data_IF_487669829139
#
_entry.id   IF_487669829139
#
_cell.length_a   1.000
_cell.length_b   1.000
_cell.length_c   1.000
_cell.angle_alpha   90.00
_cell.angle_beta   90.00
_cell.angle_gamma   90.00
#
_symmetry.space_group_name_H-M   'P 1'
#
loop_
_entity.id
_entity.type
_entity.pdbx_description
1 polymer ?
#
# COMPACT_ATOMS: atom_id res chain seq x y z
N UNK A 1 -17.53 -7.17 21.86
CA UNK A 1 -16.23 -7.21 21.31
C UNK A 1 -16.00 -7.83 20.29
N UNK A 2 -15.68 -7.26 18.62
CA UNK A 2 -15.33 -7.57 17.94
C UNK A 2 -14.03 -8.01 17.27
N UNK A 3 -13.56 -8.41 16.67
CA UNK A 3 -12.26 -8.84 15.87
C UNK A 3 -12.09 -8.66 14.93
N UNK A 4 -10.85 -7.80 14.33
CA UNK A 4 -10.93 -7.31 13.15
C UNK A 4 -11.62 -8.62 11.60
N UNK A 5 -10.91 -10.11 12.29
CA UNK A 5 -11.70 -11.07 11.38
C UNK A 5 -13.10 -10.98 11.42
N UNK A 6 -13.71 -10.58 12.67
CA UNK A 6 -15.19 -11.34 12.41
C UNK A 6 -15.69 -9.95 12.04
N UNK A 7 -15.49 -8.29 12.54
CA UNK A 7 -16.09 -7.23 11.63
C UNK A 7 -15.57 -7.11 9.67
N UNK A 8 -14.54 -7.93 9.73
CA UNK A 8 -14.18 -8.26 7.94
C UNK A 8 -14.99 -9.43 7.49
N UNK A 9 -15.66 -10.09 8.28
CA UNK A 9 -16.28 -11.73 7.99
C UNK A 9 -17.58 -11.09 7.66
N UNK A 10 -18.36 -10.29 8.95
CA UNK A 10 -19.48 -9.08 8.96
C UNK A 10 -19.74 -8.37 7.80
N UNK A 11 -18.63 -7.36 7.21
CA UNK A 11 -18.82 -6.64 6.01
C UNK A 11 -18.86 -7.94 4.80
N UNK A 12 -18.77 -8.91 4.68
CA UNK A 12 -18.14 -9.69 3.81
C UNK A 12 -19.64 -11.04 3.35
N UNK A 13 -20.10 -10.92 4.51
CA UNK A 13 -21.92 -11.64 4.71
C UNK A 13 -22.66 -10.53 4.26
N UNK A 14 -22.72 -9.08 4.46
CA UNK A 14 -23.50 -8.53 3.90
C UNK A 14 -23.01 -8.22 2.48
N UNK A 15 -22.22 -7.98 2.17
CA UNK A 15 -21.74 -7.97 0.14
C UNK A 15 -21.91 -8.59 -0.97
N UNK A 16 -23.07 -9.73 -0.39
CA UNK A 16 -23.27 -10.53 -1.52
C UNK A 16 -24.03 -9.82 -2.87
N UNK A 17 -23.97 -8.64 -2.99
CA UNK A 17 -25.04 -7.46 -4.25
C UNK A 17 -23.95 -7.22 -5.29
N UNK A 18 -23.13 -6.95 -4.94
CA UNK A 18 -22.19 -5.98 -6.15
C UNK A 18 -20.69 -6.14 -5.65
N UNK A 19 -19.94 -7.37 -7.04
CA UNK A 19 -18.67 -8.37 -6.43
C UNK A 19 -17.26 -6.62 -6.53
N UNK A 20 -17.26 -6.11 -7.29
CA UNK A 20 -16.06 -5.54 -7.69
C UNK A 20 -15.83 -4.08 -6.75
N UNK A 21 -16.97 -3.47 -6.52
CA UNK A 21 -16.76 -2.29 -6.15
C UNK A 21 -17.21 -2.21 -4.51
N UNK A 22 -17.56 -3.44 -3.86
CA UNK A 22 -17.08 -4.18 -2.82
C UNK A 22 -16.07 -4.35 -2.38
N UNK A 23 -15.55 -5.15 -3.34
CA UNK A 23 -13.79 -6.14 -2.92
C UNK A 23 -12.85 -4.61 -2.65
N UNK A 24 -13.17 -3.75 -3.79
CA UNK A 24 -12.19 -2.30 -3.97
C UNK A 24 -12.71 -1.49 -2.48
N UNK A 25 -13.56 -1.06 -1.99
CA UNK A 25 -13.58 -0.90 -0.79
C UNK A 25 -13.33 -1.58 0.78
N UNK A 26 -13.07 -2.84 0.95
CA UNK A 26 -12.73 -3.35 1.45
C UNK A 26 -11.65 -3.71 1.78
N UNK A 27 -10.96 -3.26 0.26
CA UNK A 27 -8.99 -3.88 0.39
C UNK A 27 -8.51 -2.20 0.82
N UNK A 28 -9.23 -0.72 0.22
CA UNK A 28 -9.43 0.35 0.57
C UNK A 28 -8.71 0.51 2.18
N UNK A 29 -9.90 0.08 3.10
CA UNK A 29 -10.14 -0.08 4.39
C UNK A 29 -9.05 -0.86 4.76
N UNK A 30 -8.82 -2.37 4.34
CA UNK A 30 -7.96 -2.77 4.88
C UNK A 30 -6.30 -2.05 4.87
N UNK A 31 -5.76 -1.65 4.05
CA UNK A 31 -4.69 -0.84 4.10
C UNK A 31 -4.13 0.43 4.57
N UNK A 32 -5.71 0.86 4.79
CA UNK A 32 -6.27 2.29 5.52
C UNK A 32 -5.82 1.62 7.28
N UNK A 33 -6.95 0.76 7.21
CA UNK A 33 -6.60 0.53 8.60
C UNK A 33 -5.77 -0.40 9.22
N UNK A 34 -4.23 -0.91 8.46
CA UNK A 34 -2.94 -1.93 8.51
C UNK A 34 -2.13 -0.14 8.92
N UNK A 35 -1.79 0.60 7.94
CA UNK A 35 -1.67 1.64 8.57
C UNK A 35 -1.81 2.32 9.88
N UNK A 36 -2.86 2.58 10.12
CA UNK A 36 -4.02 3.21 11.29
C UNK A 36 -3.19 2.42 12.71
N UNK A 37 -3.35 0.95 12.45
CA UNK A 37 -2.79 0.59 13.62
C UNK A 37 -0.91 0.47 13.94
N UNK A 38 -0.37 0.77 12.89
CA UNK A 38 0.98 1.42 12.83
C UNK A 38 1.37 2.31 13.60
N UNK A 39 0.46 3.36 13.28
CA UNK A 39 0.17 5.03 14.22
C UNK A 39 -0.19 4.54 15.36
N UNK A 40 -1.20 3.57 15.41
CA UNK A 40 -1.46 3.44 16.95
C UNK A 40 -0.52 3.08 17.61
N UNK A 41 0.06 1.72 17.30
CA UNK A 41 1.38 0.95 18.27
C UNK A 41 2.48 2.32 18.32
N UNK A 42 2.51 2.77 17.52
CA UNK A 42 4.47 3.66 17.71
C UNK A 42 3.47 4.97 18.73
N UNK A 43 2.49 5.31 18.88
CA UNK A 43 1.81 6.22 19.96
C UNK A 43 1.13 5.26 21.04
N UNK A 44 1.98 3.77 21.48
CA UNK A 44 1.46 3.39 22.21
C UNK A 44 0.09 3.19 22.89
N UNK A 45 -0.57 3.35 21.94
CA UNK A 45 -2.09 3.15 21.57
C UNK A 45 -2.49 1.84 22.02
N UNK A 46 -3.79 1.11 22.96
CA UNK A 46 -4.08 -0.17 22.79
C UNK A 46 -5.17 -0.27 21.98
N UNK A 47 -5.81 0.54 20.94
CA UNK A 47 -6.75 0.83 20.00
C UNK A 47 -6.84 2.32 19.21
N UNK A 48 -7.31 1.95 17.64
CA UNK A 48 -6.83 2.12 16.71
C UNK A 48 -8.08 3.21 16.94
N UNK A 49 -7.99 4.66 16.43
CA UNK A 49 -8.91 6.04 16.66
C UNK A 49 -8.93 6.30 14.93
N UNK A 50 -10.05 6.85 15.10
CA UNK A 50 -10.76 8.29 14.19
C UNK A 50 -9.35 8.71 13.57
N UNK A 51 -8.36 9.12 14.17
CA UNK A 51 -7.52 10.53 14.44
C UNK A 51 -6.41 9.40 13.66
N UNK A 52 -6.25 8.21 13.87
CA UNK A 52 -4.79 7.18 13.41
C UNK A 52 -5.65 6.95 11.85
N UNK A 53 -6.81 6.48 11.46
CA UNK A 53 -7.31 7.02 10.41
C UNK A 53 -7.11 8.10 9.32
N UNK A 54 -6.93 9.13 10.45
CA UNK A 54 -6.95 10.67 9.35
C UNK A 54 -5.31 10.21 9.24
N UNK A 55 -4.50 10.01 9.76
CA UNK A 55 -2.60 9.97 9.81
C UNK A 55 -2.74 8.87 8.57
N UNK A 56 -3.29 7.93 8.54
CA UNK A 56 -3.07 6.61 7.29
C UNK A 56 -3.44 7.50 6.32
N UNK A 57 -3.88 8.11 6.10
CA UNK A 57 -4.57 8.71 4.92
C UNK A 57 -3.27 9.36 4.30
N UNK A 58 -2.97 10.35 5.17
CA UNK A 58 -1.65 10.63 4.13
C UNK A 58 -0.14 9.93 3.95
N UNK A 59 -0.55 8.91 4.10
CA UNK A 59 0.53 7.82 4.88
C UNK A 59 0.97 6.80 3.45
N UNK A 60 -0.36 6.30 3.53
CA UNK A 60 -0.90 5.32 2.35
C UNK A 60 -0.41 5.82 0.35
N UNK A 61 -0.35 7.29 0.88
CA UNK A 61 -0.72 8.26 -0.78
C UNK A 61 -2.14 7.53 -1.47
N UNK A 62 -1.94 7.80 -2.56
CA UNK A 62 -2.86 7.36 -3.41
C UNK A 62 -3.72 8.69 -3.69
N UNK A 63 -4.78 8.95 -3.98
CA UNK A 63 -5.21 10.41 -4.28
C UNK A 63 -5.73 11.11 -3.12
N UNK A 64 -6.44 10.41 -2.00
CA UNK A 64 -6.22 11.37 -1.26
C UNK A 64 -5.10 12.16 -0.23
N UNK A 65 -4.26 10.96 -0.34
CA UNK A 65 -2.75 11.54 0.43
C UNK A 65 -2.28 12.51 -0.94
N UNK A 66 -2.21 12.11 -2.12
CA UNK A 66 -1.89 13.74 -3.12
C UNK A 66 -2.45 14.84 -2.99
N UNK A 67 -4.15 15.07 -2.53
CA UNK A 67 -5.07 16.05 -2.40
C UNK A 67 -4.32 16.88 -0.74
N UNK A 68 -3.67 15.47 0.10
CA UNK A 68 -3.42 16.62 1.25
C UNK A 68 -1.89 16.90 0.96
N UNK A 69 -1.02 16.07 0.70
CA UNK A 69 0.30 17.15 0.02
C UNK A 69 0.27 18.22 -0.89
N UNK A 70 -1.05 18.59 -1.89
CA UNK A 70 -0.78 19.47 -2.48
C UNK A 70 -1.33 20.76 -1.44
N UNK A 71 -1.94 20.36 -0.30
CA UNK A 71 -2.36 21.82 0.77
C UNK A 71 -0.97 21.34 2.01
N UNK A 72 -0.04 20.62 1.72
CA UNK A 72 1.08 21.09 2.80
C UNK A 72 0.92 19.96 3.86
N UNK A 73 -0.34 18.77 3.46
CA UNK A 73 -0.91 18.48 4.62
C UNK A 73 0.35 16.95 4.83
N UNK A 74 1.39 16.83 5.44
CA UNK A 74 1.80 15.28 5.67
C UNK A 74 1.36 14.59 7.03
N UNK A 75 2.27 13.59 7.24
CA UNK A 75 1.42 12.23 8.28
C UNK A 75 1.89 13.24 9.70
N UNK A 76 2.95 14.42 9.77
CA UNK A 76 3.80 14.77 10.89
C UNK A 76 2.76 16.19 11.05
N UNK A 77 2.66 17.04 9.69
CA UNK A 77 1.97 18.19 10.11
C UNK A 77 0.23 17.37 10.42
N UNK A 78 -0.41 16.16 9.96
CA UNK A 78 -1.62 16.28 10.63
C UNK A 78 -1.62 15.51 12.15
N UNK A 79 -0.49 14.76 12.48
CA UNK A 79 0.50 14.59 14.37
C UNK A 79 -0.09 15.82 15.05
N UNK A 80 0.56 16.61 14.01
CA UNK A 80 0.66 18.20 15.29
C UNK A 80 -0.44 18.73 15.47
N UNK A 81 -1.75 18.73 14.14
CA UNK A 81 -3.06 18.88 14.47
C UNK A 81 -3.89 18.74 15.31
N UNK A 82 -3.42 17.32 15.12
CA UNK A 82 -3.95 16.44 16.52
C UNK A 82 -3.23 16.84 17.52
N UNK A 83 -2.53 16.98 18.20
CA UNK A 83 -2.02 17.06 19.36
C UNK A 83 -2.53 19.00 19.53
N UNK A 84 -2.28 19.80 19.00
CA UNK A 84 -2.79 21.50 19.15
C UNK A 84 -4.52 21.45 19.52
N UNK A 85 -5.01 20.24 18.15
CA UNK A 85 -6.51 20.30 19.17
C UNK A 85 -7.02 19.26 20.54
N UNK A 86 -6.41 18.57 20.26
CA UNK A 86 -6.33 17.93 22.09
C UNK A 86 -5.73 18.77 23.03
N UNK A 87 -4.42 19.63 22.91
CA UNK A 87 -4.21 21.10 23.38
C UNK A 87 -5.27 22.13 23.94
N UNK A 88 -6.17 22.53 22.45
CA UNK A 88 -7.12 22.93 22.88
C UNK A 88 -8.31 22.78 23.35
N UNK A 89 -8.40 21.73 23.15
CA UNK A 89 -9.82 21.10 24.09
C UNK A 89 -9.32 20.95 25.32
N UNK A 90 -8.29 20.79 25.83
CA UNK A 90 -7.66 20.31 27.54
C UNK A 90 -7.90 21.68 27.87
N UNK A 91 -7.36 22.73 27.29
CA UNK A 91 -6.84 24.16 27.84
C UNK A 91 -8.53 24.62 28.00
N UNK A 92 -9.53 24.39 27.04
CA UNK A 92 -10.82 24.83 27.31
C UNK A 92 -11.56 24.22 28.42
N UNK A 93 -11.02 23.34 28.88
CA UNK A 93 -11.57 22.35 30.48
C UNK A 93 -10.23 23.49 31.60
N UNK A 94 -9.91 24.19 31.25
CA UNK A 94 -8.55 24.84 32.27
C UNK A 94 -7.39 23.89 32.68
N UNK A 95 -7.34 22.81 32.24
CA UNK A 95 -6.36 21.85 31.91
C UNK A 95 -5.04 22.21 30.86
N UNK A 96 -4.17 22.89 31.75
CA UNK A 96 -2.92 22.88 31.12
C UNK A 96 -1.69 21.90 31.10
N UNK A 97 -1.17 20.95 29.37
CA UNK A 97 -0.53 19.79 29.71
C UNK A 97 0.79 20.46 29.52
N UNK A 98 1.44 19.70 30.23
CA UNK A 98 3.07 20.01 30.33
C UNK A 98 3.75 20.22 28.89
N UNK A 99 4.06 20.65 28.31
CA UNK A 99 5.45 20.68 26.90
C UNK A 99 5.41 19.25 26.79
N UNK A 100 4.71 18.91 25.90
CA UNK A 100 5.43 17.65 25.00
C UNK A 100 6.67 17.15 25.18
N UNK A 101 7.29 15.78 26.09
CA UNK A 101 8.17 15.06 26.47
C UNK A 101 8.48 14.75 25.46
N UNK A 102 9.95 14.09 25.29
CA UNK A 102 10.34 13.22 23.85
C UNK A 102 9.12 12.00 24.24
N UNK A 103 9.05 11.55 22.23
CA UNK A 103 8.10 10.44 22.41
C UNK A 103 8.79 8.93 23.33
N UNK A 104 7.91 9.15 24.35
CA UNK A 104 8.46 7.92 25.07
C UNK A 104 8.55 6.33 24.10
N UNK A 105 9.68 6.26 23.50
CA UNK A 105 9.89 4.82 22.80
C UNK A 105 9.49 4.07 23.70
N UNK A 106 8.36 3.03 23.32
CA UNK A 106 8.09 2.08 24.28
C UNK A 106 8.64 0.84 23.40
N UNK A 107 9.91 0.46 24.47
CA UNK A 107 10.63 -0.78 24.03
C UNK A 107 10.38 -1.84 23.85
N UNK A 108 9.65 -2.35 22.49
CA UNK A 108 9.03 -3.83 22.45
C UNK A 108 7.87 -3.76 21.35
N UNK A 109 8.41 -4.03 19.93
CA UNK A 109 7.59 -5.29 19.14
C UNK A 109 6.37 -5.54 20.14
N UNK A 110 5.41 -4.88 20.38
CA UNK A 110 4.50 -6.12 21.04
C UNK A 110 4.05 -7.02 20.16
N UNK A 111 3.26 -8.12 21.41
CA UNK A 111 3.81 -9.37 20.69
C UNK A 111 2.53 -9.16 19.29
N UNK A 112 3.20 -9.93 18.59
CA UNK A 112 2.03 -9.84 17.15
C UNK A 112 0.71 -10.81 17.79
N UNK A 113 0.38 -11.32 18.44
CA UNK A 113 -0.86 -11.80 19.19
C UNK A 113 -1.76 -10.81 20.23
N UNK A 114 -1.20 -9.48 20.03
CA UNK A 114 -2.18 -8.68 20.45
C UNK A 114 -3.23 -8.14 19.13
N UNK A 115 -4.17 -8.91 19.61
CA UNK A 115 -5.26 -8.35 18.48
C UNK A 115 -5.20 -6.85 18.38
N UNK A 116 -5.25 -6.35 16.49
CA UNK A 116 -5.98 -5.33 16.78
C UNK A 116 -7.29 -4.71 16.87
N UNK A 117 -7.27 -3.87 17.65
CA UNK A 117 -8.77 -3.55 18.29
C UNK A 117 -8.98 -2.23 17.60
N UNK A 118 -10.25 -1.93 17.15
CA UNK A 118 -10.54 -0.81 17.15
C UNK A 118 -11.38 0.28 18.39
N UNK A 119 -11.22 1.40 18.60
CA UNK A 119 -11.88 1.97 19.55
C UNK A 119 -13.70 1.67 18.52
N UNK A 120 -14.38 1.56 19.92
CA UNK A 120 -15.89 1.99 19.00
C UNK A 120 -16.34 2.69 18.04
N UNK A 121 -16.13 4.11 17.86
CA UNK A 121 -16.45 4.95 17.26
C UNK A 121 -15.57 4.34 15.75
N UNK A 122 -14.47 4.26 15.68
CA UNK A 122 -13.80 3.68 14.94
C UNK A 122 -14.29 2.59 14.09
N UNK A 123 -14.76 1.68 14.75
CA UNK A 123 -15.35 0.30 14.73
C UNK A 123 -16.87 0.38 13.64
N UNK A 124 -17.67 1.59 14.14
CA UNK A 124 -18.90 2.00 14.15
C UNK A 124 -18.38 2.60 12.54
N UNK A 125 -17.69 3.43 12.53
CA UNK A 125 -17.32 4.39 11.24
C UNK A 125 -17.29 3.76 10.00
N UNK A 126 -16.31 2.42 9.88
CA UNK A 126 -15.70 1.59 9.04
C UNK A 126 -16.97 0.80 8.69
N UNK A 127 -17.61 0.28 9.64
CA UNK A 127 -19.14 -0.24 9.35
C UNK A 127 -19.69 0.62 8.36
N UNK A 128 -19.86 1.35 8.57
CA UNK A 128 -20.41 2.72 8.02
C UNK A 128 -19.93 2.89 6.77
N UNK A 129 -18.63 3.09 6.99
CA UNK A 129 -17.70 3.23 5.70
C UNK A 129 -18.17 2.44 4.20
N UNK A 130 -18.66 2.89 3.28
CA UNK A 130 -18.81 2.18 2.13
C UNK A 130 -18.53 2.65 0.88
N UNK A 131 -17.70 2.38 0.06
CA UNK A 131 -17.26 3.20 -1.05
C UNK A 131 -15.61 3.41 -1.23
N UNK A 132 -14.99 4.45 -2.49
CA UNK A 132 -13.25 4.52 -2.58
C UNK A 132 -13.10 5.52 -1.02
N UNK A 133 -11.23 5.63 -0.98
CA UNK A 133 -10.77 6.01 -0.12
C UNK A 133 -11.12 7.67 0.15
N UNK A 134 -11.47 8.23 -1.15
CA UNK A 134 -11.68 9.42 -1.02
C UNK A 134 -13.25 9.64 -0.79
N UNK A 135 -14.74 8.69 -0.70
CA UNK A 135 -15.74 8.81 0.18
C UNK A 135 -15.49 8.22 1.41
N UNK A 136 -14.58 7.79 1.93
CA UNK A 136 -13.96 7.68 3.32
C UNK A 136 -13.84 8.67 3.95
N UNK A 137 -12.59 9.16 3.07
CA UNK A 137 -11.99 10.48 3.72
C UNK A 137 -13.29 12.16 3.83
N UNK A 138 -14.06 11.69 2.89
CA UNK A 138 -14.94 12.81 2.82
C UNK A 138 -15.94 12.26 4.40
N UNK A 139 -16.19 11.43 4.25
CA UNK A 139 -17.23 10.61 5.68
C UNK A 139 -16.61 10.90 6.61
N UNK A 140 -15.20 10.78 7.21
CA UNK A 140 -14.27 11.11 8.10
C UNK A 140 -14.13 12.71 8.30
N UNK A 141 -14.41 13.37 7.22
CA UNK A 141 -14.55 15.40 7.36
C UNK A 141 -15.72 15.71 8.34
N UNK A 142 -16.66 14.80 7.87
CA UNK A 142 -17.61 15.35 7.59
C UNK A 142 -18.79 14.38 9.15
N UNK A 143 -17.43 13.74 10.01
CA UNK A 143 -17.98 12.79 11.35
C UNK A 143 -18.67 13.88 12.09
N UNK A 144 -19.80 12.88 12.33
CA UNK A 144 -20.57 13.89 13.47
C UNK A 144 -19.52 14.18 14.78
N UNK A 145 -18.63 13.80 15.53
CA UNK A 145 -18.23 14.19 16.23
C UNK A 145 -16.81 15.02 15.99
N UNK A 146 -16.90 15.68 15.05
CA UNK A 146 -16.15 16.99 14.37
C UNK A 146 -14.10 17.11 14.40
N UNK A 147 -14.30 15.73 15.15
CA UNK A 147 -12.87 15.83 15.85
C UNK A 147 -11.63 15.68 14.77
N UNK A 148 -12.11 14.60 13.59
CA UNK A 148 -11.25 14.82 12.78
C UNK A 148 -10.99 15.72 11.89
N UNK A 149 -11.87 16.50 11.28
CA UNK A 149 -11.81 18.15 10.96
C UNK A 149 -11.66 19.44 11.45
N UNK A 150 -11.68 18.66 13.13
CA UNK A 150 -10.79 20.18 13.71
C UNK A 150 -9.26 19.96 13.89
N UNK A 151 -9.23 18.14 13.77
CA UNK A 151 -7.50 18.20 13.33
C UNK A 151 -7.13 18.51 12.18
N UNK A 152 -7.57 18.44 11.23
CA UNK A 152 -7.35 18.60 9.60
C UNK A 152 -7.22 20.29 9.70
N UNK A 153 -8.19 20.80 10.72
CA UNK A 153 -8.05 22.66 10.35
C UNK A 153 -6.96 22.98 11.31
N UNK A 154 -6.59 22.22 12.24
CA UNK A 154 -5.51 23.16 13.29
C UNK A 154 -3.88 22.42 12.97
N UNK A 155 -4.13 21.42 11.63
CA UNK A 155 -2.78 21.27 10.77
C UNK A 155 -3.18 22.00 9.68
N UNK A 156 -3.84 23.20 9.55
CA UNK A 156 -4.28 23.94 8.80
C UNK A 156 -5.07 23.73 7.09
N UNK A 157 -5.35 22.89 7.50
CA UNK A 157 -6.35 22.25 6.17
C UNK A 157 -7.24 23.40 5.54
N UNK A 158 -7.57 24.04 4.67
CA UNK A 158 -8.75 24.35 3.76
C UNK A 158 -9.64 23.29 3.83
N UNK A 159 -10.50 22.81 4.31
CA UNK A 159 -11.38 21.63 4.40
C UNK A 159 -12.21 22.02 2.91
N UNK A 160 -12.59 23.37 2.56
CA UNK A 160 -13.50 23.10 1.15
C UNK A 160 -12.70 23.40 0.01
N UNK A 161 -11.31 23.97 -0.08
CA UNK A 161 -10.61 23.39 -1.40
C UNK A 161 -10.09 21.45 -0.85
N UNK A 162 -10.32 21.20 -0.04
CA UNK A 162 -9.56 19.72 0.29
C UNK A 162 -11.04 18.73 -0.28
N UNK A 163 -11.93 19.11 -0.48
CA UNK A 163 -13.06 18.69 -0.48
C UNK A 163 -13.04 18.61 -2.07
N UNK A 164 -12.88 19.72 -2.80
CA UNK A 164 -13.17 20.26 -4.00
C UNK A 164 -11.83 19.28 -4.96
N UNK A 165 -10.32 19.45 -4.32
CA UNK A 165 -9.35 18.01 -4.68
C UNK A 165 -9.64 17.13 -4.71
N UNK A 166 -10.99 16.20 -3.85
CA UNK A 166 -10.79 14.68 -3.70
C UNK A 166 -11.53 14.77 -5.06
N UNK A 167 -10.81 13.09 -5.53
CA UNK A 167 -11.57 12.74 -7.12
C UNK A 167 -12.76 12.13 -6.64
N UNK A 168 -13.83 12.23 -7.66
CA UNK A 168 -15.54 12.19 -7.79
C UNK A 168 -15.52 10.85 -7.16
N UNK A 169 -16.47 10.45 -6.10
CA UNK A 169 -17.33 9.31 -5.79
C UNK A 169 -17.39 8.30 -6.82
N UNK A 170 -16.88 7.60 -7.67
CA UNK A 170 -17.28 6.91 -9.16
C UNK A 170 -16.09 6.71 -9.49
N UNK A 171 -16.54 5.37 -10.16
CA UNK A 171 -15.46 4.32 -10.72
C UNK A 171 -14.18 4.17 -11.68
N UNK A 172 -13.21 5.39 -11.24
CA UNK A 172 -12.01 5.82 -11.76
C UNK A 172 -11.12 5.86 -10.44
N UNK A 173 -11.46 5.69 -9.24
CA UNK A 173 -10.14 5.62 -8.86
C UNK A 173 -9.45 3.94 -9.13
N UNK A 174 -8.31 4.36 -9.96
CA UNK A 174 -8.15 3.17 -11.34
C UNK A 174 -7.55 2.15 -9.79
N UNK A 175 -8.15 0.86 -10.69
CA UNK A 175 -7.84 -0.36 -9.72
C UNK A 175 -6.01 -0.44 -10.06
N UNK A 176 -5.59 -1.07 -8.96
CA UNK A 176 -4.05 -1.43 -8.82
C UNK A 176 -3.67 -2.64 -9.31
N UNK A 177 -4.14 -2.46 -10.57
CA UNK A 177 -4.44 -3.51 -11.42
C UNK A 177 -5.08 -2.97 -12.99
N UNK A 178 -4.80 -2.58 -13.26
CA UNK A 178 -5.41 -2.75 -15.02
C UNK A 178 -4.19 -3.50 -16.41
N UNK A 179 -4.90 -3.84 -17.64
CA UNK A 179 -4.53 -4.21 -18.55
C UNK A 179 -3.15 -3.30 -18.91
N UNK A 180 -1.91 -3.97 -18.81
CA UNK A 180 -0.85 -2.97 -19.07
C UNK A 180 0.10 -3.65 -20.64
N UNK A 181 0.59 -3.12 -21.16
CA UNK A 181 1.46 -3.00 -22.28
C UNK A 181 2.50 -4.26 -21.95
N UNK A 182 2.59 -4.92 -22.37
CA UNK A 182 4.26 -5.70 -22.41
C UNK A 182 5.42 -4.79 -22.40
N UNK A 183 6.30 -5.16 -21.36
CA UNK A 183 7.80 -4.09 -21.04
C UNK A 183 8.95 -5.16 -22.32
N UNK A 184 9.28 -4.20 -22.97
CA UNK A 184 10.00 -4.86 -24.53
C UNK A 184 11.28 -4.98 -23.88
N UNK A 185 11.92 -6.25 -24.11
CA UNK A 185 13.07 -6.81 -23.97
C UNK A 185 12.73 -7.91 -22.26
N UNK A 186 11.83 -7.98 -21.85
CA UNK A 186 11.50 -8.93 -20.74
C UNK A 186 10.76 -10.26 -21.11
N UNK A 187 9.80 -10.37 -21.67
CA UNK A 187 9.38 -11.53 -22.17
C UNK A 187 9.19 -11.62 -23.76
N UNK A 188 10.16 -10.86 -24.39
CA UNK A 188 9.63 -10.67 -26.35
C UNK A 188 10.24 -12.20 -26.33
N UNK A 189 9.10 -12.29 -27.06
CA UNK A 189 8.73 -13.88 -27.94
C UNK A 189 8.31 -15.03 -27.71
N UNK A 190 7.40 -14.84 -26.13
CA UNK A 190 6.70 -15.37 -25.52
C UNK A 190 5.27 -14.78 -25.33
N UNK A 191 4.31 -16.07 -25.42
CA UNK A 191 3.11 -15.40 -24.50
C UNK A 191 3.12 -15.02 -23.32
N UNK A 192 2.75 -13.83 -23.00
CA UNK A 192 2.25 -13.00 -21.55
C UNK A 192 1.27 -12.59 -21.28
N UNK A 193 1.05 -12.61 -20.09
CA UNK A 193 -0.26 -11.88 -19.80
C UNK A 193 0.79 -10.38 -18.47
N UNK A 194 0.13 -9.36 -19.05
CA UNK A 194 1.02 -8.13 -18.10
C UNK A 194 -0.04 -7.23 -18.09
N UNK A 195 -0.06 -6.85 -16.66
CA UNK A 195 -0.90 -5.98 -15.55
C UNK A 195 -0.04 -5.06 -14.65
N UNK A 196 -0.84 -3.89 -15.20
CA UNK A 196 -0.37 -2.46 -14.06
C UNK A 196 -0.83 -2.32 -13.12
N UNK A 197 -0.52 -0.96 -12.54
CA UNK A 197 -0.60 -0.40 -10.88
C UNK A 197 -0.36 0.74 -11.07
N UNK A 198 -0.84 1.54 -10.67
CA UNK A 198 -0.65 3.07 -10.24
C UNK A 198 -0.66 3.77 -9.10
N UNK A 199 0.01 4.27 -8.56
CA UNK A 199 -0.01 4.75 -7.22
C UNK A 199 0.85 6.07 -6.72
N UNK A 200 0.22 7.13 -6.33
CA UNK A 200 1.38 7.96 -5.92
C UNK A 200 1.10 8.21 -4.38
N UNK A 201 3.27 7.72 -4.14
CA UNK A 201 2.97 8.00 -2.37
C UNK A 201 3.92 8.93 -1.78
N UNK A 202 3.83 9.09 -0.83
CA UNK A 202 4.16 10.44 0.27
C UNK A 202 5.38 10.37 0.44
N UNK A 203 6.83 10.26 -0.87
CA UNK A 203 8.11 9.50 -0.10
C UNK A 203 8.37 10.16 -1.72
N UNK A 204 9.96 10.56 -1.24
CA UNK A 204 10.80 10.75 -2.20
C UNK A 204 11.28 10.05 -3.45
N UNK A 205 11.71 9.98 -4.43
CA UNK A 205 11.91 8.62 -5.49
C UNK A 205 12.88 8.63 -5.14
N UNK A 206 13.78 8.92 -4.39
CA UNK A 206 15.36 8.49 -3.91
C UNK A 206 14.98 7.31 -2.84
N UNK A 207 14.15 7.67 -2.00
CA UNK A 207 13.10 6.82 -1.07
C UNK A 207 13.17 5.21 -1.14
N UNK A 208 11.92 5.71 -2.48
CA UNK A 208 11.40 4.27 -3.10
C UNK A 208 12.57 3.70 -3.58
N UNK A 209 13.33 4.33 -4.63
CA UNK A 209 14.63 3.80 -5.12
C UNK A 209 15.39 2.91 -4.27
N UNK A 210 15.67 3.38 -2.77
CA UNK A 210 16.07 2.12 -2.46
C UNK A 210 15.87 1.59 -1.90
N UNK A 211 14.67 0.98 -1.70
CA UNK A 211 13.67 -0.52 -1.22
C UNK A 211 13.97 -0.42 -2.62
N UNK A 212 13.33 -0.70 -3.92
CA UNK A 212 13.23 -1.41 -5.03
C UNK A 212 14.90 -2.19 -5.51
N UNK A 213 15.76 -1.40 -5.34
CA UNK A 213 17.19 -1.77 -5.73
C UNK A 213 17.78 -2.81 -4.36
N UNK A 214 17.34 -2.54 -3.24
CA UNK A 214 17.92 -3.18 -2.47
C UNK A 214 17.52 -4.87 -2.03
N UNK A 215 18.14 -5.76 -1.84
CA UNK A 215 17.94 -7.02 -2.49
C UNK A 215 16.97 -7.51 -0.74
N UNK A 216 17.41 -7.25 0.34
CA UNK A 216 17.19 -7.34 1.22
C UNK A 216 15.84 -6.69 1.53
N UNK A 217 15.21 -5.70 0.74
CA UNK A 217 13.91 -4.99 1.05
C UNK A 217 13.21 -5.59 -0.10
N UNK A 218 13.58 -6.39 -1.05
CA UNK A 218 12.59 -6.87 -1.92
C UNK A 218 12.37 -8.57 -1.45
N UNK A 219 13.53 -8.79 -1.00
CA UNK A 219 13.23 -10.46 -0.57
C UNK A 219 12.04 -10.78 -0.10
N UNK A 220 11.68 -10.03 0.81
CA UNK A 220 9.91 -10.33 1.71
C UNK A 220 8.64 -9.64 0.66
N UNK A 221 9.19 -9.25 -0.30
CA UNK A 221 8.16 -8.99 -1.53
C UNK A 221 7.85 -9.82 -2.36
N UNK A 222 9.42 -10.11 -2.93
CA UNK A 222 9.31 -11.27 -4.15
C UNK A 222 9.19 -12.35 -3.85
N UNK A 223 9.67 -13.22 -2.65
CA UNK A 223 9.57 -14.46 -1.77
C UNK A 223 9.30 -14.29 -0.84
N UNK A 224 7.82 -13.91 -0.40
CA UNK A 224 7.26 -13.89 0.73
C UNK A 224 6.77 -15.41 1.37
N UNK A 225 7.61 -15.09 2.38
CA UNK A 225 7.49 -16.61 3.65
C UNK A 225 8.70 -17.70 3.35
N UNK A 226 9.85 -17.46 2.70
CA UNK A 226 10.96 -18.38 2.38
C UNK A 226 12.01 -17.63 2.75
N UNK A 227 12.38 -18.28 3.91
CA UNK A 227 13.14 -17.98 5.02
C UNK A 227 14.75 -18.33 4.43
N UNK A 228 15.29 -19.55 3.58
CA UNK A 228 16.36 -19.80 2.89
C UNK A 228 16.86 -19.24 1.41
N UNK A 229 16.60 -18.04 1.39
CA UNK A 229 16.53 -17.19 0.05
C UNK A 229 18.11 -16.66 0.11
N UNK A 230 18.91 -16.64 -0.51
CA UNK A 230 20.04 -16.20 -1.02
C UNK A 230 19.81 -15.00 -1.24
N UNK A 231 20.66 -13.92 -0.53
CA UNK A 231 20.63 -12.62 -0.87
C UNK A 231 21.86 -12.33 -1.54
N UNK A 232 22.18 -11.42 -3.03
CA UNK A 232 23.77 -11.22 -3.06
C UNK A 232 23.24 -10.30 -3.82
N UNK A 233 23.90 -9.08 -4.79
CA UNK A 233 23.83 -8.29 -5.76
C UNK A 233 23.01 -8.46 -6.78
N UNK A 234 22.20 -7.76 -6.75
CA UNK A 234 21.04 -7.97 -7.95
C UNK A 234 20.16 -9.52 -8.02
N UNK A 235 20.51 -10.29 -6.86
CA UNK A 235 20.08 -11.47 -7.29
C UNK A 235 19.21 -11.80 -5.96
N UNK A 236 18.26 -12.52 -5.96
CA UNK A 236 17.55 -13.52 -4.61
C UNK A 236 17.43 -15.08 -5.07
N UNK A 237 18.19 -16.12 -4.96
CA UNK A 237 18.00 -17.73 -5.30
C UNK A 237 17.37 -18.22 -3.72
N UNK A 238 16.35 -19.20 -4.55
CA UNK A 238 15.44 -20.02 -3.30
C UNK A 238 15.99 -21.62 -4.16
N UNK A 239 15.96 -22.53 -3.41
CA UNK A 239 15.99 -23.92 -3.94
C UNK A 239 14.65 -24.16 -3.15
N UNK A 240 13.69 -25.09 -4.10
CA UNK A 240 12.32 -25.83 -3.94
C UNK A 240 12.38 -26.69 -4.26
N UNK A 241 12.01 -27.76 -3.25
CA UNK A 241 11.78 -29.18 -4.02
C UNK A 241 12.97 -29.79 -4.69
N UNK A 242 13.90 -29.56 -5.00
CA UNK A 242 15.05 -29.35 -5.83
C UNK A 242 15.12 -28.62 -7.17
N UNK A 243 14.47 -27.74 -7.31
CA UNK A 243 14.36 -26.92 -8.31
C UNK A 243 15.07 -25.59 -7.85
N UNK A 244 15.96 -25.27 -7.81
CA UNK A 244 16.49 -23.22 -8.09
C UNK A 244 15.34 -22.13 -8.50
N UNK A 245 15.03 -21.17 -7.59
CA UNK A 245 14.30 -20.12 -8.07
C UNK A 245 14.66 -19.06 -7.90
N UNK A 246 15.25 -18.19 -9.36
CA UNK A 246 15.94 -16.56 -9.09
C UNK A 246 15.12 -15.75 -9.28
N UNK A 247 15.18 -14.93 -8.55
CA UNK A 247 14.85 -13.54 -8.84
C UNK A 247 16.23 -12.73 -9.19
N UNK A 248 15.98 -11.99 -10.60
CA UNK A 248 17.46 -11.23 -11.00
C UNK A 248 16.97 -9.89 -11.63
N UNK A 249 17.47 -8.95 -10.90
CA UNK A 249 17.64 -7.39 -11.16
C UNK A 249 18.09 -6.97 -12.69
N UNK A 250 17.57 -7.09 -13.26
CA UNK A 250 17.88 -6.97 -14.80
C UNK A 250 18.05 -5.88 -15.58
N UNK A 251 16.91 -4.71 -14.77
CA UNK A 251 17.14 -3.03 -14.79
C UNK A 251 17.36 -2.24 -14.23
N UNK A 252 18.15 -0.94 -13.81
CA UNK A 252 18.23 0.03 -13.13
C UNK A 252 18.57 0.95 -13.93
N UNK A 253 18.05 1.73 -14.50
CA UNK A 253 18.31 2.92 -15.43
C UNK A 253 17.51 3.96 -15.58
N UNK A 254 17.79 5.11 -15.40
CA UNK A 254 17.36 6.54 -15.77
C UNK A 254 16.64 6.36 -16.99
N UNK A 255 15.51 6.79 -16.82
CA UNK A 255 14.59 6.72 -18.39
C UNK A 255 13.93 8.68 -18.28
N UNK A 256 14.69 9.44 -18.84
CA UNK A 256 13.73 10.78 -18.86
C UNK A 256 13.75 11.00 -17.68
N UNK A 257 13.08 11.46 -16.89
CA UNK A 257 12.91 12.09 -15.65
C UNK A 257 12.51 11.00 -14.30
N UNK A 258 12.12 9.73 -15.03
CA UNK A 258 11.90 8.58 -14.05
C UNK A 258 13.18 7.70 -14.17
N UNK A 259 13.26 6.90 -13.14
CA UNK A 259 13.99 5.69 -12.73
C UNK A 259 13.32 4.28 -13.25
N UNK A 260 13.97 3.49 -13.88
CA UNK A 260 13.18 1.90 -14.43
C UNK A 260 13.88 1.00 -13.37
N UNK A 261 13.65 0.01 -12.64
CA UNK A 261 14.05 -0.88 -11.93
C UNK A 261 13.51 -2.22 -12.67
N UNK A 262 13.77 -3.17 -12.58
CA UNK A 262 12.96 -4.60 -13.03
C UNK A 262 13.55 -5.64 -12.49
N UNK A 263 12.85 -6.23 -12.02
CA UNK A 263 13.20 -8.12 -11.61
C UNK A 263 12.50 -8.97 -12.37
N UNK A 264 13.16 -10.20 -12.60
CA UNK A 264 12.77 -10.91 -13.59
C UNK A 264 13.13 -12.38 -12.76
N UNK A 265 12.01 -12.82 -12.88
CA UNK A 265 11.88 -14.56 -12.06
C UNK A 265 12.67 -15.57 -13.23
N UNK A 266 13.63 -16.19 -13.06
CA UNK A 266 13.97 -17.44 -13.73
C UNK A 266 13.25 -19.00 -13.16
N UNK A 267 12.82 -19.78 -14.33
CA UNK A 267 12.67 -21.36 -13.60
C UNK A 267 13.55 -22.03 -14.55
N UNK A 268 14.19 -22.60 -13.58
CA UNK A 268 15.91 -23.94 -14.07
C UNK A 268 15.19 -24.60 -15.35
N UNK A 269 15.48 -24.54 -16.44
CA UNK A 269 14.84 -25.91 -17.34
C UNK A 269 13.47 -25.27 -18.20
N UNK A 270 13.79 -24.22 -18.11
CA UNK A 270 12.25 -23.60 -18.44
C UNK A 270 10.84 -23.81 -17.95
N UNK A 271 9.45 -23.66 -18.84
CA UNK A 271 8.41 -23.28 -18.47
C UNK A 271 7.98 -25.10 -18.62
N UNK A 272 8.71 -26.05 -19.65
CA UNK A 272 8.30 -26.96 -20.32
C UNK A 272 9.39 -27.66 -20.82
N UNK A 273 10.27 -28.22 -19.86
CA UNK A 273 11.62 -28.97 -20.78
C UNK A 273 11.23 -29.93 -21.38
N UNK A 274 10.33 -31.05 -21.00
CA UNK A 274 9.42 -31.72 -22.12
C UNK A 274 9.30 -31.74 -23.76
N UNK A 275 8.64 -30.39 -23.74
CA UNK A 275 8.39 -29.69 -25.07
C UNK A 275 9.50 -29.45 -25.80
N UNK A 276 10.31 -29.28 -25.05
CA UNK A 276 11.90 -28.26 -25.74
C UNK A 276 11.74 -26.89 -25.49
N UNK A 277 11.39 -26.52 -24.74
CA UNK A 277 11.20 -25.10 -24.62
C UNK A 277 12.15 -24.77 -23.36
N UNK A 278 13.50 -24.42 -23.47
CA UNK A 278 14.60 -24.27 -22.69
C UNK A 278 14.65 -22.78 -22.30
N UNK A 279 14.10 -21.93 -22.43
CA UNK A 279 13.98 -20.49 -22.23
C UNK A 279 13.31 -20.31 -20.65
N UNK A 280 14.03 -19.81 -19.96
CA UNK A 280 13.90 -20.12 -18.27
C UNK A 280 13.13 -18.75 -17.64
N UNK A 281 13.12 -17.82 -18.90
CA UNK A 281 12.10 -16.29 -18.28
C UNK A 281 10.47 -16.42 -17.98
N UNK A 282 10.36 -16.56 -16.76
CA UNK A 282 8.76 -17.17 -15.97
C UNK A 282 7.61 -15.98 -15.93
N UNK A 283 8.57 -15.04 -15.15
CA UNK A 283 7.73 -13.12 -14.67
C UNK A 283 8.80 -12.23 -14.62
N UNK A 284 7.98 -11.07 -14.88
CA UNK A 284 8.54 -9.64 -14.08
C UNK A 284 7.95 -8.94 -13.05
N UNK A 285 8.67 -8.41 -12.46
CA UNK A 285 8.15 -6.99 -12.23
C UNK A 285 8.94 -5.83 -12.44
N UNK A 286 8.03 -4.76 -12.89
CA UNK A 286 9.15 -3.42 -13.74
C UNK A 286 8.64 -2.59 -12.39
N UNK A 287 9.05 -1.98 -12.02
CA UNK A 287 8.72 -0.46 -11.50
C UNK A 287 9.34 0.51 -12.09
N UNK A 288 8.58 1.70 -12.41
CA UNK A 288 8.72 3.26 -12.78
C UNK A 288 8.55 3.89 -12.16
N UNK A 289 9.42 4.99 -11.05
CA UNK A 289 9.45 6.09 -10.13
C UNK A 289 9.73 6.77 -11.11
N UNK A 290 8.27 8.01 -10.64
CA UNK A 290 8.22 8.95 -11.16
C UNK A 290 8.51 10.03 -10.55
N UNK A 291 9.07 11.37 -10.37
CA UNK A 291 9.13 11.86 -9.58
C UNK A 291 7.47 12.68 -9.68
N UNK A 292 7.18 13.60 -8.32
CA UNK A 292 5.77 14.22 -8.58
C UNK A 292 5.47 15.24 -7.43
N UNK A 293 4.81 16.28 -7.94
CA UNK A 293 4.40 17.12 -6.63
C UNK A 293 3.79 16.34 -5.42
N UNK A 294 5.05 17.40 -4.02
CA UNK A 294 4.67 16.77 -2.81
C UNK A 294 5.31 14.94 -2.89
N UNK A 295 5.59 14.54 -3.21
CA UNK A 295 5.79 13.03 -3.56
C UNK A 295 6.42 12.45 -4.64
N UNK A 296 5.84 10.67 -5.32
CA UNK A 296 6.30 10.03 -6.10
C UNK A 296 5.44 9.18 -6.88
N UNK A 297 5.05 9.11 -7.75
CA UNK A 297 4.27 8.41 -8.77
C UNK A 297 5.19 6.79 -9.21
N UNK A 298 4.54 5.80 -8.61
CA UNK A 298 4.65 4.49 -8.69
C UNK A 298 4.11 3.80 -9.68
N UNK A 299 4.48 3.08 -10.89
CA UNK A 299 4.11 2.42 -11.94
C UNK A 299 4.49 1.08 -12.15
N UNK A 300 3.78 0.16 -11.57
CA UNK A 300 4.44 -0.81 -11.85
C UNK A 300 3.61 -1.86 -12.23
N UNK A 301 4.70 -2.58 -13.18
CA UNK A 301 3.91 -3.66 -14.40
C UNK A 301 4.55 -4.97 -14.22
N UNK A 302 3.38 -5.76 -13.93
CA UNK A 302 4.29 -7.39 -13.89
C UNK A 302 3.46 -7.75 -15.36
N UNK A 303 4.57 -9.18 -15.83
CA UNK A 303 4.06 -9.56 -16.91
C UNK A 303 4.35 -11.19 -16.17
N UNK A 304 3.35 -11.85 -16.69
CA UNK A 304 3.64 -13.16 -16.74
C UNK A 304 3.15 -14.52 -17.58
N UNK A 305 4.80 -15.12 -17.84
CA UNK A 305 4.44 -16.19 -18.91
C UNK A 305 3.20 -16.77 -19.13
N UNK A 306 2.49 -17.35 -20.21
CA UNK A 306 1.42 -18.17 -20.48
C UNK A 306 2.20 -19.62 -20.74
N UNK A 307 1.46 -20.65 -19.55
CA UNK A 307 2.30 -22.04 -19.91
C UNK A 307 0.77 -22.63 -20.81
N UNK A 308 1.10 -22.83 -22.18
CA UNK A 308 0.27 -23.72 -22.78
C UNK A 308 -0.98 -23.02 -23.27
N UNK A 309 -1.89 -23.79 -24.10
CA UNK A 309 -3.43 -23.92 -24.06
C UNK A 309 -4.56 -23.04 -23.15
N UNK A 310 -4.07 -23.28 -21.76
CA UNK A 310 -4.77 -22.85 -20.30
C UNK A 310 -3.83 -21.41 -20.15
N UNK A 311 -2.83 -21.54 -20.53
CA UNK A 311 -1.62 -20.56 -20.06
C UNK A 311 -2.63 -18.56 -20.13
N UNK A 312 -3.47 -18.51 -21.02
CA UNK A 312 -4.37 -17.32 -21.23
C UNK A 312 -5.55 -17.58 -19.86
N UNK A 313 -5.91 -18.37 -19.64
CA UNK A 313 -6.93 -18.65 -18.41
C UNK A 313 -6.28 -18.57 -16.64
N UNK A 314 -4.89 -19.21 -17.06
CA UNK A 314 -4.09 -19.64 -15.85
C UNK A 314 -3.65 -18.25 -15.38
N UNK A 315 -3.17 -17.82 -16.43
CA UNK A 315 -2.43 -16.26 -16.27
C UNK A 315 -3.15 -15.30 -15.85
N UNK A 316 -4.36 -15.59 -16.71
CA UNK A 316 -5.83 -14.38 -16.09
C UNK A 316 -6.25 -14.50 -14.86
N UNK A 317 -6.54 -15.66 -14.29
CA UNK A 317 -6.61 -16.32 -12.93
C UNK A 317 -5.95 -16.32 -11.82
N UNK A 318 -4.28 -16.51 -12.14
CA UNK A 318 -3.38 -15.91 -11.06
C UNK A 318 -3.05 -14.03 -11.41
N UNK A 319 -3.34 -13.31 -12.42
CA UNK A 319 -3.33 -12.19 -12.68
C UNK A 319 -5.03 -10.92 -11.85
N UNK A 320 -6.13 -11.84 -12.00
CA UNK A 320 -7.21 -11.63 -10.88
C UNK A 320 -6.98 -11.60 -9.64
N UNK A 321 -6.31 -12.61 -9.20
CA UNK A 321 -5.96 -13.10 -7.76
C UNK A 321 -4.58 -11.85 -7.68
N UNK A 322 -4.15 -11.62 -8.24
CA UNK A 322 -3.01 -10.69 -8.42
C UNK A 322 -2.95 -9.12 -8.51
N UNK A 323 -4.58 -9.16 -8.24
CA UNK A 323 -5.05 -7.52 -8.33
C UNK A 323 -4.64 -7.40 -6.02
N UNK A 324 -4.42 -8.03 -5.07
CA UNK A 324 -3.76 -8.36 -4.27
C UNK A 324 -2.48 -8.33 -4.11
N UNK A 325 -1.40 -8.74 -5.52
CA UNK A 325 0.01 -8.67 -5.43
C UNK A 325 0.50 -8.10 -5.35
N UNK A 326 0.22 -7.00 -7.00
CA UNK A 326 0.60 -5.24 -7.13
C UNK A 326 0.15 -4.53 -5.83
N UNK A 327 -0.90 -4.41 -5.14
CA UNK A 327 -1.69 -3.65 -4.13
C UNK A 327 -0.50 -4.09 -3.20
N UNK A 328 -0.28 -5.26 -2.81
CA UNK A 328 0.68 -5.81 -1.48
C UNK A 328 2.21 -5.39 -1.33
N UNK A 329 2.59 -5.56 -2.96
CA UNK A 329 3.70 -5.05 -3.16
C UNK A 329 4.02 -3.45 -3.14
N UNK A 330 3.19 -2.72 -3.75
CA UNK A 330 2.99 -0.96 -3.53
C UNK A 330 2.88 -0.50 -2.04
N UNK A 331 2.61 -1.67 -1.02
CA UNK A 331 2.11 -1.13 0.18
C UNK A 331 3.32 -1.78 0.74
N UNK A 332 3.94 -2.71 0.39
CA UNK A 332 5.38 -3.17 0.84
C UNK A 332 6.11 -2.45 0.98
N UNK A 333 6.18 -1.84 -0.52
CA UNK A 333 7.45 -0.52 -0.81
C UNK A 333 7.46 0.52 -0.21
N UNK A 334 6.03 0.72 0.14
CA UNK A 334 5.82 1.79 1.07
C UNK A 334 6.14 1.73 2.59
N UNK A 335 6.00 0.84 3.08
CA UNK A 335 5.75 0.45 4.32
C UNK A 335 7.58 0.61 4.54
N UNK A 336 8.30 -0.57 3.73
CA UNK A 336 9.64 -0.64 3.82
C UNK A 336 10.53 0.64 3.58
N UNK A 337 9.99 1.62 2.89
CA UNK A 337 10.65 2.94 2.76
C UNK A 337 10.63 3.73 3.89
N UNK A 338 9.72 3.52 4.99
CA UNK A 338 9.46 3.98 5.93
C UNK A 338 10.09 3.65 7.21
N UNK A 339 10.30 2.47 7.15
CA UNK A 339 10.95 1.79 8.29
C UNK A 339 12.55 2.37 8.19
N UNK A 340 12.96 2.77 7.32
CA UNK A 340 13.94 3.42 6.93
C UNK A 340 14.67 5.23 7.50
N UNK A 341 13.53 5.52 8.38
CA UNK A 341 13.43 6.36 9.00
C UNK A 341 13.69 6.65 10.38
#
# INVERSE_FOLDING_TARGET
>A
MTRVTDAVSTLTEHLAAKPAAIARTLAAAQDIAGSAHLEADAAGRGAVSLDDLLVAFAQIGGPVGQALAAQGLTAESLRAGIRDRDAADLSALGITLPPAGEPVAVPGRLDPKRSFRLDAETARFLEKAAGTPAGMFADLMDHPSRRPAAALRAAGADLHALRAALPPVGEDQAEDNFPAAPIPGLLDGLEETTRGAERWVPLSPERVRDVVVAEESMKPLLMPGMDDVLVAPGLLSVTRKGREHEYRRVRDAQVGEAREVAWQMFWPGGAKPDQGDTDERGSYLHVLITPADGGTLLTLTRGVRGIGRMGRIAGAAATVFSGSANRSLLRGIVEQARARD
#
